data_IF_142831664895
#
_entry.id   IF_142831664895
#
_cell.length_a   1.000
_cell.length_b   1.000
_cell.length_c   1.000
_cell.angle_alpha   90.00
_cell.angle_beta   90.00
_cell.angle_gamma   90.00
#
_symmetry.space_group_name_H-M   'P 1'
#
loop_
_entity.id
_entity.type
_entity.pdbx_description
1 polymer ?
#
# COMPACT_ATOMS: atom_id res chain seq x y z
N UNK A 1 -17.42 16.81 8.54
CA UNK A 1 -17.75 16.08 7.35
C UNK A 1 -18.16 14.79 7.44
N UNK A 2 -17.97 14.19 8.25
CA UNK A 2 -18.55 12.30 8.62
C UNK A 2 -20.20 12.05 8.27
N UNK A 3 -20.80 13.64 9.03
CA UNK A 3 -22.90 13.33 7.80
C UNK A 3 -22.13 13.61 6.53
N UNK A 4 -21.88 14.89 6.52
CA UNK A 4 -21.66 14.68 5.14
C UNK A 4 -21.04 14.66 3.89
N UNK A 5 -20.10 12.69 4.03
CA UNK A 5 -20.10 11.69 3.49
C UNK A 5 -21.11 11.28 3.45
N UNK A 6 -21.86 10.57 4.67
CA UNK A 6 -22.92 10.45 4.46
C UNK A 6 -24.12 10.54 3.71
N UNK A 7 -24.32 11.44 4.11
CA UNK A 7 -25.35 12.43 2.67
C UNK A 7 -24.97 11.78 1.00
N UNK A 8 -23.55 11.94 0.95
CA UNK A 8 -22.97 11.77 -0.34
C UNK A 8 -22.93 10.08 -1.01
N UNK A 9 -23.25 9.64 0.45
CA UNK A 9 -23.24 7.68 0.13
C UNK A 9 -21.74 7.42 -0.29
N UNK A 10 -20.84 8.14 -0.29
CA UNK A 10 -19.87 7.16 -0.86
C UNK A 10 -19.04 6.71 0.33
N UNK A 11 -17.99 5.59 0.21
CA UNK A 11 -17.52 5.29 1.21
C UNK A 11 -15.91 6.53 1.61
N UNK A 12 -15.64 6.60 2.76
CA UNK A 12 -14.61 7.35 3.16
C UNK A 12 -13.27 6.65 3.59
N UNK A 13 -11.94 7.31 3.25
CA UNK A 13 -11.16 6.85 3.74
C UNK A 13 -10.22 8.24 4.73
N UNK A 14 -9.56 7.41 5.87
CA UNK A 14 -9.13 8.44 6.66
C UNK A 14 -7.48 8.21 6.40
N UNK A 15 -7.21 8.89 6.45
CA UNK A 15 -5.72 8.81 6.53
C UNK A 15 -4.42 9.80 7.35
N UNK A 16 -4.61 8.95 8.70
CA UNK A 16 -4.20 10.32 9.62
C UNK A 16 -2.76 9.65 10.29
N UNK A 17 -2.31 10.84 11.43
CA UNK A 17 -1.12 10.40 12.11
C UNK A 17 -1.51 9.27 12.71
N UNK A 18 -2.67 8.84 13.34
CA UNK A 18 -3.02 8.05 14.55
C UNK A 18 -4.51 8.18 14.76
N UNK A 19 -5.49 6.99 14.71
CA UNK A 19 -7.06 6.74 14.97
C UNK A 19 -7.25 6.12 16.02
N UNK A 20 -7.13 7.10 17.46
CA UNK A 20 -6.98 5.70 18.43
C UNK A 20 -8.58 6.33 19.57
N UNK A 21 -8.89 5.23 20.58
CA UNK A 21 -9.42 5.88 21.48
C UNK A 21 -11.15 5.41 21.04
N UNK A 22 -11.75 6.18 21.45
CA UNK A 22 -13.15 6.79 21.11
C UNK A 22 -13.67 7.10 19.87
N UNK A 23 -12.92 7.64 18.82
CA UNK A 23 -12.88 8.29 17.53
C UNK A 23 -12.45 6.44 16.84
N UNK A 24 -12.29 5.86 16.97
CA UNK A 24 -11.73 4.88 16.86
C UNK A 24 -13.06 3.23 16.90
N UNK A 25 -13.49 3.28 17.91
CA UNK A 25 -14.31 2.50 18.52
C UNK A 25 -15.76 3.29 17.71
N UNK A 26 -16.02 4.48 17.61
CA UNK A 26 -17.12 5.05 16.72
C UNK A 26 -17.26 4.32 15.32
N UNK A 27 -16.11 4.81 15.06
CA UNK A 27 -15.45 4.64 13.03
C UNK A 27 -16.36 3.01 13.26
N UNK A 28 -15.90 1.98 14.11
CA UNK A 28 -15.52 0.40 13.77
C UNK A 28 -17.52 0.40 13.95
N UNK A 29 -18.22 0.78 15.07
CA UNK A 29 -19.66 0.64 15.58
C UNK A 29 -20.25 1.01 14.40
N UNK A 30 -19.62 2.48 13.21
CA UNK A 30 -20.43 2.24 12.38
C UNK A 30 -20.65 2.25 11.40
N UNK A 31 -19.28 1.94 10.80
CA UNK A 31 -18.99 0.58 9.91
C UNK A 31 -19.51 -0.36 10.26
N UNK A 32 -19.77 -1.21 11.63
CA UNK A 32 -20.43 -2.71 11.49
C UNK A 32 -21.85 -2.41 11.30
N UNK A 33 -22.51 -1.19 11.63
CA UNK A 33 -23.62 -1.06 11.52
C UNK A 33 -24.56 -0.47 10.27
N UNK A 34 -23.33 -0.28 9.17
CA UNK A 34 -24.05 -0.02 7.81
C UNK A 34 -23.90 1.79 7.87
N UNK A 35 -24.09 2.37 9.05
CA UNK A 35 -24.34 3.86 8.77
C UNK A 35 -23.63 4.63 7.86
N UNK A 36 -21.95 4.22 7.86
CA UNK A 36 -21.22 5.22 6.86
C UNK A 36 -20.11 4.62 6.82
N UNK A 37 -19.93 3.93 5.52
CA UNK A 37 -18.71 3.02 5.09
C UNK A 37 -17.12 3.77 5.04
N UNK A 38 -16.60 3.37 6.66
CA UNK A 38 -15.01 3.97 6.70
C UNK A 38 -14.03 3.19 6.75
N UNK A 39 -13.04 3.43 6.45
CA UNK A 39 -11.69 2.60 6.72
C UNK A 39 -10.53 3.62 7.03
N UNK A 40 -9.85 3.66 8.45
CA UNK A 40 -8.95 4.04 8.91
C UNK A 40 -7.10 3.51 8.62
N UNK A 41 -6.62 4.24 8.31
CA UNK A 41 -5.37 3.75 8.23
C UNK A 41 -3.95 5.06 8.63
N UNK A 42 -2.91 4.95 8.88
CA UNK A 42 -1.83 5.71 9.79
C UNK A 42 -1.17 6.14 8.23
N UNK A 43 -1.19 7.19 8.41
CA UNK A 43 0.20 8.00 7.34
C UNK A 43 1.49 7.63 7.25
N UNK A 44 1.60 7.25 6.26
CA UNK A 44 3.24 6.86 6.13
C UNK A 44 4.47 7.96 6.43
N UNK A 45 5.40 7.28 6.77
CA UNK A 45 6.49 7.83 7.62
C UNK A 45 6.01 8.54 8.86
N UNK A 46 7.25 9.29 8.86
CA UNK A 46 7.19 10.06 10.60
C UNK A 46 7.46 11.50 10.11
N UNK A 47 7.32 12.66 11.22
CA UNK A 47 8.03 14.06 11.41
C UNK A 47 7.70 14.52 10.02
N UNK A 48 8.69 15.55 9.47
CA UNK A 48 8.38 16.21 8.16
C UNK A 48 8.26 15.43 6.91
N UNK A 49 8.47 14.14 6.89
CA UNK A 49 8.75 13.33 5.45
C UNK A 49 6.82 12.71 5.64
N UNK A 50 6.86 12.77 6.72
CA UNK A 50 4.91 12.25 6.89
C UNK A 50 4.30 13.45 6.79
N UNK A 51 4.09 14.54 6.57
CA UNK A 51 3.43 16.12 5.92
C UNK A 51 4.18 15.94 4.55
N UNK A 52 5.30 15.68 4.19
CA UNK A 52 5.67 15.71 2.66
C UNK A 52 4.32 14.79 2.03
N UNK A 53 4.79 13.47 2.13
CA UNK A 53 3.87 12.04 1.49
C UNK A 53 2.25 12.23 1.94
N UNK A 54 1.89 12.92 2.66
CA UNK A 54 0.64 13.63 2.59
C UNK A 54 0.13 14.64 1.75
N UNK A 55 1.59 15.40 1.55
CA UNK A 55 0.74 16.62 0.36
C UNK A 55 1.29 15.29 -0.57
N UNK A 56 1.74 14.69 -1.02
CA UNK A 56 2.12 13.78 -2.19
C UNK A 56 0.88 13.26 -2.42
N UNK A 57 -0.14 12.83 -1.67
CA UNK A 57 -1.53 11.81 -1.53
C UNK A 57 -2.51 13.06 -1.52
N UNK A 58 -2.77 13.80 -1.04
CA UNK A 58 -3.72 15.01 -1.42
C UNK A 58 -3.37 15.81 -2.86
N UNK A 59 -2.25 15.97 -3.50
CA UNK A 59 -1.53 16.18 -4.59
C UNK A 59 -3.03 15.20 -5.59
N UNK A 60 -2.33 13.98 -5.33
CA UNK A 60 -2.51 12.63 -6.58
C UNK A 60 -4.18 12.59 -6.41
N UNK A 61 -4.81 13.18 -4.99
CA UNK A 61 -6.10 13.13 -5.21
C UNK A 61 -7.02 14.37 -4.88
N UNK A 62 -6.35 14.89 -5.34
CA UNK A 62 -7.03 16.99 -5.23
C UNK A 62 -7.39 17.20 -3.92
N UNK A 63 -7.53 16.46 -3.18
CA UNK A 63 -7.54 16.85 -1.77
C UNK A 63 -6.61 18.29 -0.80
N UNK A 64 -7.10 18.48 0.01
CA UNK A 64 -6.33 19.21 1.21
C UNK A 64 -5.62 18.64 2.26
N UNK A 65 -4.59 18.65 2.82
CA UNK A 65 -4.10 18.29 3.76
C UNK A 65 -4.29 19.29 4.90
N UNK A 66 -5.22 18.50 5.76
CA UNK A 66 -6.07 19.38 7.00
C UNK A 66 -4.89 19.15 7.93
N UNK A 67 -4.04 20.84 8.78
CA UNK A 67 -3.09 20.50 10.04
C UNK A 67 -3.74 21.52 10.45
N UNK A 68 -3.05 21.48 12.25
CA UNK A 68 -3.30 22.79 12.74
C UNK A 68 -2.12 23.46 12.80
N UNK A 69 -1.13 23.81 12.02
CA UNK A 69 -0.24 24.36 11.64
C UNK A 69 -0.29 25.14 10.18
N UNK A 70 -1.69 24.77 9.67
CA UNK A 70 -1.65 26.22 8.95
C UNK A 70 -3.26 26.11 8.81
N UNK A 71 -3.55 26.47 10.33
CA UNK A 71 -5.12 26.86 11.04
C UNK A 71 -6.22 25.96 10.31
N UNK A 72 -6.15 25.03 9.86
CA UNK A 72 -7.20 23.95 8.82
C UNK A 72 -8.09 23.54 10.36
N UNK A 73 -8.86 23.20 10.86
CA UNK A 73 -9.73 22.35 11.72
C UNK A 73 -10.47 21.20 11.05
N UNK A 74 -10.64 20.36 11.28
CA UNK A 74 -11.71 19.21 11.15
C UNK A 74 -12.85 19.15 11.04
N UNK A 75 -13.36 20.50 12.19
CA UNK A 75 -14.79 20.71 11.87
C UNK A 75 -14.84 21.62 10.78
N UNK A 76 -14.57 22.58 10.64
CA UNK A 76 -14.36 23.27 9.13
C UNK A 76 -14.05 23.06 7.81
N UNK A 77 -14.02 21.31 7.81
CA UNK A 77 -13.01 20.97 6.21
C UNK A 77 -14.68 20.83 5.76
N UNK A 78 -14.58 20.45 4.48
CA UNK A 78 -16.10 20.71 3.31
C UNK A 78 -15.68 19.68 2.99
N UNK A 79 -16.57 19.21 2.15
CA UNK A 79 -16.36 17.79 0.83
C UNK A 79 -15.04 18.11 -0.17
N UNK A 80 -14.90 19.38 -0.38
CA UNK A 80 -13.79 20.45 -1.40
C UNK A 80 -12.66 19.58 -0.82
N UNK A 81 -12.45 19.42 0.52
CA UNK A 81 -11.03 19.16 0.68
C UNK A 81 -10.87 17.80 1.39
N UNK A 82 -11.61 17.49 0.40
CA UNK A 82 -11.31 15.92 0.50
C UNK A 82 -10.98 15.44 -0.64
N UNK A 83 -9.79 14.43 -0.97
CA UNK A 83 -9.22 14.12 -1.84
C UNK A 83 -10.49 13.16 -2.75
N UNK A 84 -10.12 12.30 -3.80
CA UNK A 84 -11.52 11.74 -4.28
C UNK A 84 -10.07 10.52 -5.25
N UNK A 85 -10.77 8.96 -4.94
CA UNK A 85 -10.17 8.16 -6.23
C UNK A 85 -11.45 7.29 -6.59
N UNK A 86 -10.85 6.27 -7.53
CA UNK A 86 -12.15 5.51 -8.31
C UNK A 86 -11.83 4.17 -7.48
N UNK A 87 -10.76 3.78 -7.10
CA UNK A 87 -10.53 2.67 -5.79
C UNK A 87 -9.29 2.95 -4.83
N UNK A 88 -9.42 2.49 -3.57
CA UNK A 88 -8.61 2.04 -3.01
C UNK A 88 -8.79 0.88 -1.63
N UNK A 89 -7.50 0.42 -1.83
CA UNK A 89 -7.07 -1.15 -1.64
C UNK A 89 -6.43 -1.29 -0.15
N UNK A 90 -6.68 -1.75 0.65
CA UNK A 90 -6.04 -1.69 1.98
C UNK A 90 -6.27 -3.29 2.51
N UNK A 91 -4.83 -3.59 2.65
CA UNK A 91 -4.09 -5.06 3.68
C UNK A 91 -3.68 -4.50 4.84
N UNK A 92 -3.35 -5.57 5.65
CA UNK A 92 -2.61 -5.54 6.55
C UNK A 92 -1.46 -4.13 7.23
N UNK A 93 -0.77 -4.69 5.88
CA UNK A 93 0.94 -3.65 5.44
C UNK A 93 0.44 -2.28 4.82
N UNK A 94 -0.30 -2.86 3.95
CA UNK A 94 -0.26 -1.73 2.40
C UNK A 94 -1.87 -0.90 2.32
N UNK A 95 -1.59 0.17 1.83
CA UNK A 95 -2.80 0.67 1.39
C UNK A 95 -2.39 1.09 -0.46
N UNK A 96 -3.10 0.88 -1.56
CA UNK A 96 -2.89 1.29 -2.73
C UNK A 96 -4.01 2.74 -3.18
N UNK A 97 -3.53 3.78 -3.51
CA UNK A 97 -5.04 4.28 -4.03
C UNK A 97 -4.95 4.67 -5.71
N UNK A 98 -5.67 4.03 -6.37
CA UNK A 98 -5.69 3.76 -7.75
C UNK A 98 -6.67 4.69 -8.40
N UNK A 99 -6.35 5.29 -9.34
CA UNK A 99 -6.71 6.48 -9.87
C UNK A 99 -7.45 7.92 -8.89
N UNK A 100 -6.95 8.41 -8.60
CA UNK A 100 -6.74 9.95 -8.28
C UNK A 100 -7.26 10.40 -9.32
N UNK A 101 -8.27 11.71 -8.13
CA UNK A 101 -8.86 12.68 -9.48
C UNK A 101 -7.48 14.12 -9.37
N UNK A 102 -6.46 14.37 -9.13
CA UNK A 102 -5.41 14.98 -9.27
C UNK A 102 -5.47 15.49 -10.55
N UNK A 103 -5.02 16.75 -10.55
CA UNK A 103 -4.72 17.88 -12.23
C UNK A 103 -3.39 16.35 -12.32
N UNK A 104 -2.97 16.10 -13.82
CA UNK A 104 -1.82 15.65 -14.04
C UNK A 104 -0.82 17.08 -14.28
N UNK A 105 -1.17 18.20 -14.55
CA UNK A 105 -0.11 19.41 -14.56
C UNK A 105 0.19 19.91 -12.85
N UNK A 106 -0.48 19.04 -11.65
CA UNK A 106 -0.38 19.65 -10.50
C UNK A 106 1.00 18.89 -10.05
N UNK A 107 0.86 17.17 -10.43
CA UNK A 107 1.17 16.32 -10.41
C UNK A 107 2.37 16.37 -10.72
N UNK A 108 2.71 16.69 -12.27
CA UNK A 108 4.21 17.00 -12.60
C UNK A 108 4.90 17.70 -12.54
N UNK A 109 3.70 19.05 -11.79
CA UNK A 109 4.83 20.13 -10.82
C UNK A 109 5.46 19.68 -9.70
N UNK A 110 4.33 18.96 -8.78
CA UNK A 110 4.89 18.00 -7.88
C UNK A 110 6.18 17.04 -8.02
N UNK A 111 5.93 16.29 -8.78
CA UNK A 111 7.38 15.47 -9.20
C UNK A 111 8.72 16.45 -9.21
N UNK A 112 8.71 17.38 -9.97
CA UNK A 112 9.31 18.18 -10.63
C UNK A 112 10.20 18.62 -9.46
N UNK A 113 9.33 19.16 -8.63
CA UNK A 113 9.93 19.79 -6.93
C UNK A 113 10.60 18.95 -6.63
N UNK A 114 10.11 17.49 -6.52
CA UNK A 114 10.56 16.51 -5.66
C UNK A 114 12.12 16.15 -6.06
N UNK A 115 12.16 16.26 -7.91
CA UNK A 115 13.09 15.89 -8.78
C UNK A 115 14.43 16.73 -7.94
N UNK A 116 13.93 18.33 -8.16
CA UNK A 116 15.15 19.23 -7.81
C UNK A 116 15.50 19.18 -6.15
N UNK A 117 14.72 19.05 -5.09
CA UNK A 117 15.17 18.46 -3.83
C UNK A 117 16.16 16.84 -3.96
N UNK A 118 16.14 16.14 -4.82
CA UNK A 118 17.03 14.52 -5.21
C UNK A 118 18.38 15.53 -5.70
N UNK A 119 18.86 16.59 -6.43
CA UNK A 119 19.96 17.30 -6.46
C UNK A 119 20.25 17.66 -5.31
N UNK A 120 19.91 18.61 -4.47
CA UNK A 120 20.17 19.69 -3.89
C UNK A 120 20.54 18.73 -2.77
N UNK A 121 19.82 17.41 -2.16
CA UNK A 121 20.26 16.27 -1.25
C UNK A 121 21.59 16.39 -1.12
N UNK A 122 22.31 16.52 0.04
CA UNK A 122 23.36 16.18 0.66
C UNK A 122 23.73 14.78 1.35
N UNK A 123 22.88 13.89 1.56
CA UNK A 123 22.94 12.85 1.79
C UNK A 123 22.20 11.48 1.26
N UNK A 124 22.95 10.47 0.78
CA UNK A 124 22.29 9.06 -0.25
C UNK A 124 20.85 8.65 0.41
N UNK A 125 21.08 8.68 1.97
CA UNK A 125 19.93 8.45 2.28
C UNK A 125 18.25 9.11 1.97
N UNK A 126 18.77 10.50 1.93
CA UNK A 126 17.52 11.49 1.14
C UNK A 126 17.54 11.78 0.02
N UNK A 127 18.31 11.46 -0.49
CA UNK A 127 18.50 11.03 -2.21
C UNK A 127 17.69 9.75 -2.42
N UNK A 128 17.66 8.56 -1.83
CA UNK A 128 17.03 7.28 -1.99
C UNK A 128 15.42 7.52 -1.63
N UNK A 129 15.44 8.32 -0.08
CA UNK A 129 13.68 8.24 0.13
C UNK A 129 13.16 9.29 -0.87
N UNK A 130 13.46 9.97 -1.25
CA UNK A 130 13.19 11.30 -2.34
C UNK A 130 12.70 10.69 -3.89
N UNK A 131 13.70 9.82 -4.15
CA UNK A 131 13.62 8.67 -5.38
C UNK A 131 12.54 7.62 -4.95
N UNK A 132 12.36 7.24 -3.94
CA UNK A 132 10.62 6.25 -3.71
C UNK A 132 9.29 7.02 -3.94
N UNK A 133 9.58 8.51 -2.94
CA UNK A 133 8.42 8.99 -3.84
C UNK A 133 7.95 9.63 -4.84
N UNK A 134 8.96 10.10 -5.56
CA UNK A 134 8.80 10.02 -7.05
C UNK A 134 8.20 8.96 -7.44
N UNK A 135 9.09 7.69 -7.43
CA UNK A 135 8.73 6.61 -8.14
C UNK A 135 6.91 6.00 -7.67
N UNK A 136 6.66 5.99 -6.24
CA UNK A 136 5.08 6.36 -6.07
C UNK A 136 4.31 7.18 -6.81
N UNK A 137 4.67 8.32 -7.26
CA UNK A 137 3.60 9.47 -7.86
C UNK A 137 3.71 9.45 -9.64
N UNK A 138 5.16 8.97 -9.81
CA UNK A 138 5.06 9.06 -11.08
C UNK A 138 4.94 8.05 -12.22
N UNK A 139 4.85 6.50 -11.46
CA UNK A 139 5.13 4.98 -11.66
C UNK A 139 3.75 5.08 -11.68
N UNK A 140 2.35 5.14 -11.12
CA UNK A 140 1.44 5.37 -11.06
C UNK A 140 1.05 3.77 -10.89
N UNK A 141 -0.56 3.83 -11.17
CA UNK A 141 -0.88 2.18 -11.29
C UNK A 141 -1.26 1.15 -12.26
N UNK A 142 -0.94 0.51 -12.43
CA UNK A 142 -1.37 -0.51 -13.51
C UNK A 142 -2.91 -1.25 -13.36
N UNK A 143 -4.03 -1.37 -13.81
CA UNK A 143 -4.84 -1.92 -13.57
C UNK A 143 -5.42 -3.29 -14.38
N UNK A 144 -5.06 -4.16 -14.31
CA UNK A 144 -5.64 -5.46 -14.89
C UNK A 144 -7.27 -6.17 -14.91
N UNK A 145 -8.15 -5.85 -15.75
CA UNK A 145 -9.36 -6.04 -16.14
C UNK A 145 -9.63 -7.67 -16.65
N UNK A 146 -9.88 -8.44 -15.72
CA UNK A 146 -10.31 -10.08 -16.17
C UNK A 146 -11.67 -9.81 -16.79
N UNK A 147 -11.75 -10.03 -18.43
CA UNK A 147 -13.16 -10.61 -18.61
C UNK A 147 -13.52 -11.85 -18.61
N UNK A 148 -14.64 -12.54 -18.43
CA UNK A 148 -15.26 -13.89 -18.55
C UNK A 148 -16.77 -13.65 -19.40
N UNK A 149 -16.85 -15.28 -19.49
CA UNK A 149 -18.51 -15.32 -19.97
C UNK A 149 -19.75 -15.06 -18.74
N UNK A 150 -19.30 -15.61 -17.87
CA UNK A 150 -19.99 -16.14 -16.49
C UNK A 150 -19.00 -15.52 -15.45
N UNK A 151 -19.86 -14.65 -14.37
CA UNK A 151 -19.41 -14.19 -12.91
C UNK A 151 -18.47 -15.28 -12.51
N UNK A 152 -18.59 -16.76 -11.98
CA UNK A 152 -18.16 -17.73 -11.75
C UNK A 152 -16.63 -17.74 -12.59
N UNK A 153 -16.03 -17.84 -14.02
CA UNK A 153 -15.21 -17.85 -14.66
C UNK A 153 -14.31 -16.73 -14.04
N UNK A 154 -15.40 -15.69 -14.35
CA UNK A 154 -14.62 -14.29 -13.97
C UNK A 154 -13.68 -14.03 -12.63
N UNK A 155 -14.27 -14.67 -11.70
CA UNK A 155 -13.98 -14.76 -10.29
C UNK A 155 -12.82 -15.72 -10.14
N UNK A 156 -12.84 -17.21 -10.71
CA UNK A 156 -11.55 -18.33 -10.94
C UNK A 156 -10.56 -17.59 -11.39
N UNK A 157 -10.93 -16.67 -12.44
CA UNK A 157 -9.81 -15.95 -13.50
C UNK A 157 -8.99 -15.38 -12.99
N UNK A 158 -9.61 -14.11 -12.23
CA UNK A 158 -9.20 -13.63 -11.65
C UNK A 158 -8.35 -13.41 -10.49
N UNK A 159 -9.28 -14.86 -9.71
CA UNK A 159 -7.61 -15.36 -9.09
C UNK A 159 -6.67 -16.10 -9.02
N UNK A 160 -6.66 -16.86 -10.32
CA UNK A 160 -5.49 -17.16 -11.50
C UNK A 160 -4.52 -16.02 -11.91
N UNK A 161 -4.99 -14.79 -11.69
CA UNK A 161 -4.50 -13.69 -12.61
C UNK A 161 -3.58 -12.77 -11.23
N UNK A 162 -4.15 -13.19 -10.26
CA UNK A 162 -3.96 -13.11 -8.57
C UNK A 162 -2.86 -13.72 -8.70
N UNK A 163 -2.77 -15.01 -8.08
CA UNK A 163 -2.15 -15.81 -8.08
C UNK A 163 -0.80 -15.55 -8.81
N UNK A 164 -0.56 -15.73 -10.24
CA UNK A 164 0.24 -15.49 -10.91
C UNK A 164 0.93 -14.04 -10.84
N UNK A 165 0.47 -12.91 -10.97
CA UNK A 165 0.90 -11.49 -9.93
C UNK A 165 2.05 -12.05 -9.22
N UNK A 166 1.53 -12.43 -7.77
CA UNK A 166 2.38 -12.52 -6.76
C UNK A 166 3.39 -13.40 -6.69
N UNK A 167 3.51 -14.56 -8.03
CA UNK A 167 4.30 -15.62 -7.71
C UNK A 167 5.56 -14.93 -9.23
N UNK A 168 5.10 -13.99 -9.90
CA UNK A 168 5.84 -13.38 -10.79
C UNK A 168 6.50 -12.12 -10.44
N UNK A 169 6.00 -11.69 -9.17
CA UNK A 169 6.50 -10.98 -8.28
C UNK A 169 7.76 -11.14 -7.49
N UNK A 170 7.45 -12.19 -6.79
CA UNK A 170 8.52 -13.17 -6.39
C UNK A 170 10.10 -13.49 -6.61
N UNK A 171 9.40 -13.79 -8.28
CA UNK A 171 10.27 -14.29 -9.45
C UNK A 171 11.34 -13.06 -9.75
N UNK A 172 10.58 -12.43 -9.78
CA UNK A 172 11.77 -10.99 -10.34
C UNK A 172 12.58 -10.45 -9.20
N UNK A 173 12.41 -10.67 -7.38
CA UNK A 173 13.08 -10.23 -6.29
C UNK A 173 13.68 -10.70 -6.40
N UNK A 174 13.43 -12.39 -6.17
CA UNK A 174 14.71 -13.50 -5.77
C UNK A 174 14.86 -14.48 -6.93
N UNK A 175 15.10 -14.16 -8.09
CA UNK A 175 15.06 -15.40 -8.82
C UNK A 175 13.89 -16.48 -9.21
N UNK A 176 14.26 -16.93 -9.71
CA UNK A 176 13.48 -18.95 -10.02
C UNK A 176 14.45 -20.41 -9.75
N UNK A 177 14.01 -21.35 -9.66
CA UNK A 177 14.64 -22.32 -9.66
C UNK A 177 13.94 -23.74 -10.10
N UNK A 178 14.27 -25.03 -10.25
CA UNK A 178 13.69 -25.98 -11.19
C UNK A 178 12.88 -26.62 -9.77
N UNK A 179 11.13 -26.15 -10.53
CA UNK A 179 10.16 -26.46 -10.11
C UNK A 179 9.94 -28.17 -9.90
N UNK A 180 8.79 -28.62 -9.60
CA UNK A 180 8.27 -29.83 -9.34
C UNK A 180 8.71 -30.40 -8.12
N UNK A 181 9.08 -29.92 -7.22
CA UNK A 181 9.99 -30.11 -6.11
C UNK A 181 11.56 -30.32 -5.75
N UNK A 182 12.05 -30.50 -7.43
CA UNK A 182 13.33 -30.93 -8.13
C UNK A 182 14.83 -29.72 -6.93
N UNK A 183 13.99 -28.44 -6.92
CA UNK A 183 15.20 -28.00 -6.41
C UNK A 183 15.34 -28.20 -4.95
N UNK A 184 14.17 -27.91 -4.00
CA UNK A 184 14.54 -28.98 -2.86
C UNK A 184 15.08 -30.21 -2.80
N UNK A 185 14.78 -31.00 -3.36
CA UNK A 185 15.65 -32.73 -3.69
C UNK A 185 17.30 -32.31 -3.89
N UNK A 186 17.32 -31.36 -4.71
CA UNK A 186 18.95 -30.69 -5.03
C UNK A 186 19.54 -30.18 -4.15
N UNK A 187 19.16 -29.43 -3.08
CA UNK A 187 19.28 -29.16 -1.81
C UNK A 187 19.73 -29.92 -1.32
N UNK A 188 18.44 -30.68 -0.40
CA UNK A 188 18.71 -31.80 0.09
C UNK A 188 19.99 -32.78 0.29
N UNK A 189 19.90 -33.32 -1.28
CA UNK A 189 21.40 -33.83 -1.56
C UNK A 189 23.19 -33.01 -1.09
N UNK A 190 22.34 -31.51 -1.68
CA UNK A 190 23.80 -30.92 -0.73
C UNK A 190 23.90 -30.83 0.43
N UNK A 191 22.81 -30.88 1.46
CA UNK A 191 23.45 -31.04 2.65
C UNK A 191 23.38 -32.06 3.65
N UNK A 192 23.36 -32.93 2.41
CA UNK A 192 23.49 -34.42 3.14
C UNK A 192 24.19 -34.66 4.24
N UNK A 193 25.37 -34.12 4.29
CA UNK A 193 26.47 -34.41 5.08
C UNK A 193 26.78 -33.40 6.19
N UNK A 194 25.48 -32.22 6.19
CA UNK A 194 25.60 -31.45 7.58
C UNK A 194 25.73 -32.05 8.99
N UNK A 195 26.21 -31.91 9.79
CA UNK A 195 26.50 -32.45 11.16
C UNK A 195 25.87 -31.29 11.71
N UNK A 196 25.13 -31.68 13.34
CA UNK A 196 25.03 -30.75 14.23
C UNK A 196 26.11 -30.99 15.18
N UNK A 197 25.54 -30.41 16.10
CA UNK A 197 26.20 -30.61 17.53
C UNK A 197 26.19 -31.60 18.27
N UNK A 198 24.71 -32.02 18.33
CA UNK A 198 23.86 -33.44 19.22
C UNK A 198 23.20 -34.20 18.26
N UNK A 199 22.85 -35.20 18.71
CA UNK A 199 22.37 -35.93 18.25
C UNK A 199 20.75 -35.73 18.13
N UNK A 200 20.02 -34.73 18.82
CA UNK A 200 18.71 -34.54 18.54
C UNK A 200 18.55 -33.64 17.09
N UNK A 201 19.52 -32.94 17.27
CA UNK A 201 19.45 -31.68 16.10
C UNK A 201 19.75 -32.36 14.78
N UNK A 202 20.85 -33.95 14.62
CA UNK A 202 21.10 -34.52 13.98
C UNK A 202 19.46 -34.91 13.54
N UNK A 203 18.59 -35.33 14.26
CA UNK A 203 17.37 -36.39 13.63
C UNK A 203 16.76 -35.15 13.00
N UNK A 204 16.60 -33.71 13.56
CA UNK A 204 16.01 -32.97 13.26
C UNK A 204 16.40 -32.44 11.63
N UNK A 205 17.48 -32.59 11.08
CA UNK A 205 18.52 -32.41 10.00
C UNK A 205 17.61 -33.69 8.86
N UNK A 206 18.13 -34.67 9.59
CA UNK A 206 17.32 -36.23 8.82
C UNK A 206 16.10 -35.79 8.59
N UNK A 207 15.23 -34.98 9.37
CA UNK A 207 13.21 -34.81 8.99
C UNK A 207 13.36 -33.85 7.77
N UNK A 208 14.28 -33.02 7.80
CA UNK A 208 14.13 -31.61 6.88
C UNK A 208 14.50 -32.75 5.27
N UNK A 209 15.42 -33.95 5.52
CA UNK A 209 15.50 -34.37 4.41
C UNK A 209 15.19 -35.26 3.71
N UNK A 210 14.31 -35.86 4.35
CA UNK A 210 13.07 -37.15 3.93
C UNK A 210 11.29 -36.28 3.19
#
# INVERSE_FOLDING_TARGET
VLEAVAKARKPLLIIAEDVEGEALATLVVNTMRGIVKVAAVKAPGFGDRRQAMLQDIATLTAGTVISEEIGLELEKATLEDLGQAKRVVINKDTTIIIDGVGDEEVIKGRVGQIRQQIEDATSDYDREKLQERVAKLAGGVAVIKVGAATEVEMKEKKTRVEDALHATRAAVEEGVVAGGGVALIRVANAIRSLQAENEDQNVGIRVALC
#
